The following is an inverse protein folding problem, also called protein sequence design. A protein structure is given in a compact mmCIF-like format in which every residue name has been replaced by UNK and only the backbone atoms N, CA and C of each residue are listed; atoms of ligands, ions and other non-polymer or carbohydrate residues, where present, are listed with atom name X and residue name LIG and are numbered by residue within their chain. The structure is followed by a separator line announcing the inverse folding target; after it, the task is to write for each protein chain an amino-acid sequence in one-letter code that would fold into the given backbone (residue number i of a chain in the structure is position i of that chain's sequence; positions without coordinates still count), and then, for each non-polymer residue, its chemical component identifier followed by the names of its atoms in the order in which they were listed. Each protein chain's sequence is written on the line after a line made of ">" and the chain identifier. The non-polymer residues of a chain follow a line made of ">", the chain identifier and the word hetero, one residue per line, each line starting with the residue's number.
data_IF_781303284260
#
_entry.id   IF_781303284260
#
_cell.length_a   1.000
_cell.length_b   1.000
_cell.length_c   1.000
_cell.angle_alpha   90.00
_cell.angle_beta   90.00
_cell.angle_gamma   90.00
#
_symmetry.space_group_name_H-M   'P 1'
#
loop_
_entity.id
_entity.type
_entity.pdbx_description
1 polymer ?
#
# COMPACT_ATOMS: atom_id res chain seq x y z
N UNK A 1 48.56 -16.49 -39.15
CA UNK A 1 47.54 -16.86 -38.99
C UNK A 1 46.73 -16.51 -37.44
N UNK A 2 45.80 -15.35 -37.72
CA UNK A 2 45.23 -14.85 -36.17
C UNK A 2 44.42 -13.95 -35.68
N UNK A 3 43.68 -13.35 -36.86
CA UNK A 3 42.68 -12.69 -37.05
C UNK A 3 41.18 -13.13 -37.61
N UNK A 4 40.52 -14.25 -36.73
CA UNK A 4 39.06 -14.64 -37.19
C UNK A 4 38.50 -14.50 -35.68
N UNK A 5 39.87 -14.36 -34.63
CA UNK A 5 38.73 -14.40 -33.35
C UNK A 5 38.79 -13.15 -32.64
N UNK A 6 39.54 -12.19 -33.40
CA UNK A 6 38.93 -10.26 -32.75
C UNK A 6 37.41 -10.26 -33.29
N UNK A 7 37.30 -10.77 -35.18
CA UNK A 7 36.41 -9.66 -35.58
C UNK A 7 34.89 -10.41 -35.03
N UNK A 8 35.30 -12.21 -34.44
CA UNK A 8 34.01 -12.73 -33.78
C UNK A 8 33.37 -12.16 -32.62
N UNK A 9 34.59 -11.53 -32.02
CA UNK A 9 34.25 -10.79 -30.56
C UNK A 9 33.59 -9.73 -30.65
N UNK A 10 34.07 -8.72 -31.84
CA UNK A 10 33.27 -7.61 -31.92
C UNK A 10 31.98 -7.57 -32.63
N UNK A 11 31.53 -8.84 -33.30
CA UNK A 11 30.72 -9.18 -33.56
C UNK A 11 29.45 -9.75 -32.38
N UNK A 12 30.03 -10.32 -31.60
CA UNK A 12 29.05 -10.94 -30.24
C UNK A 12 28.87 -9.64 -29.11
N UNK A 13 30.00 -9.05 -29.10
CA UNK A 13 29.90 -7.50 -28.27
C UNK A 13 28.76 -6.92 -28.76
N UNK A 14 28.32 -6.23 -30.32
CA UNK A 14 27.81 -5.56 -30.60
C UNK A 14 26.26 -5.99 -30.94
N UNK A 15 26.21 -7.61 -30.84
CA UNK A 15 24.85 -7.80 -30.73
C UNK A 15 24.02 -8.31 -29.59
N UNK A 16 25.33 -8.07 -28.60
CA UNK A 16 24.79 -8.04 -27.09
C UNK A 16 24.56 -7.15 -26.78
N UNK A 17 24.56 -5.55 -27.26
CA UNK A 17 24.49 -4.52 -27.09
C UNK A 17 22.93 -4.27 -27.57
N UNK A 18 22.69 -4.29 -29.14
CA UNK A 18 21.59 -4.21 -29.29
C UNK A 18 20.34 -4.86 -28.58
N UNK A 19 20.89 -6.39 -28.21
CA UNK A 19 19.96 -6.95 -27.76
C UNK A 19 19.50 -6.49 -26.29
N UNK A 20 20.52 -5.58 -25.84
CA UNK A 20 20.54 -5.41 -23.88
C UNK A 20 19.29 -3.84 -24.74
N UNK A 21 19.85 -3.27 -25.00
CA UNK A 21 19.66 -2.27 -25.90
C UNK A 21 17.75 -2.52 -26.39
N UNK A 22 17.30 -3.45 -27.04
CA UNK A 22 16.21 -3.84 -27.28
C UNK A 22 15.07 -4.12 -25.84
N UNK A 23 15.81 -4.79 -25.40
CA UNK A 23 14.87 -5.34 -24.14
C UNK A 23 14.94 -4.19 -23.41
N UNK A 24 15.53 -3.74 -22.84
CA UNK A 24 15.36 -1.84 -22.19
C UNK A 24 14.28 -1.22 -22.65
N UNK A 25 14.22 -0.89 -24.13
CA UNK A 25 13.25 -0.21 -24.69
C UNK A 25 12.17 -0.98 -24.70
N UNK A 26 11.64 -2.03 -24.72
CA UNK A 26 10.88 -2.93 -24.84
C UNK A 26 9.98 -2.98 -23.48
N UNK A 27 10.63 -2.81 -22.33
CA UNK A 27 10.62 -2.73 -21.01
C UNK A 27 9.75 -1.28 -20.73
N UNK A 28 10.47 -0.34 -21.13
CA UNK A 28 10.67 1.04 -21.24
C UNK A 28 8.89 1.32 -21.91
N UNK A 29 8.72 0.70 -22.89
CA UNK A 29 7.37 1.23 -23.47
C UNK A 29 6.18 0.28 -22.70
N UNK A 30 6.56 -0.97 -21.92
CA UNK A 30 5.69 -1.22 -21.53
C UNK A 30 5.21 -0.31 -20.39
N UNK A 31 6.42 0.26 -19.25
CA UNK A 31 5.75 0.28 -18.38
C UNK A 31 4.95 2.51 -18.85
N UNK A 32 5.46 2.69 -19.76
CA UNK A 32 4.94 3.80 -20.26
C UNK A 32 3.53 3.66 -20.56
N UNK A 33 3.08 2.74 -21.49
CA UNK A 33 1.51 2.21 -22.01
C UNK A 33 0.97 1.93 -20.42
N UNK A 34 1.64 1.49 -19.38
CA UNK A 34 1.25 1.58 -18.24
C UNK A 34 0.41 2.83 -17.45
N UNK A 35 1.25 3.30 -17.00
CA UNK A 35 1.78 4.54 -16.53
C UNK A 35 0.19 5.34 -17.53
N UNK A 36 0.31 5.43 -18.62
CA UNK A 36 -0.96 5.87 -19.48
C UNK A 36 -1.41 5.70 -19.65
N UNK A 37 -2.45 4.22 -19.40
CA UNK A 37 -3.30 3.69 -18.62
C UNK A 37 -3.89 4.18 -17.42
N UNK A 38 -2.89 4.59 -16.48
CA UNK A 38 -3.45 4.63 -15.19
C UNK A 38 -3.67 6.38 -15.20
N UNK A 39 -2.76 7.17 -15.81
CA UNK A 39 -3.12 8.87 -15.64
C UNK A 39 -4.67 8.72 -16.58
N UNK A 40 -4.91 7.92 -17.44
CA UNK A 40 -5.97 8.19 -18.16
C UNK A 40 -7.29 7.51 -17.33
N UNK A 41 -7.24 6.60 -16.76
CA UNK A 41 -8.58 6.47 -15.52
C UNK A 41 -8.37 6.79 -14.84
N UNK A 42 -7.41 7.55 -14.21
CA UNK A 42 -7.53 8.23 -12.88
C UNK A 42 -8.03 9.96 -13.41
N UNK A 43 -7.44 10.60 -14.72
CA UNK A 43 -8.33 11.42 -15.36
C UNK A 43 -9.76 11.47 -15.36
N UNK A 44 -10.63 10.54 -15.72
CA UNK A 44 -11.40 9.71 -15.78
C UNK A 44 -12.59 9.71 -14.63
N UNK A 45 -12.14 9.77 -13.25
CA UNK A 45 -12.71 9.39 -12.16
C UNK A 45 -12.24 10.26 -11.58
N UNK A 46 -11.45 11.46 -11.78
CA UNK A 46 -11.35 12.12 -10.55
C UNK A 46 -10.22 12.04 -9.45
N UNK A 47 -9.35 11.37 -10.40
CA UNK A 47 -8.09 10.68 -9.04
C UNK A 47 -6.98 11.32 -9.53
N UNK A 48 -5.74 11.53 -8.61
CA UNK A 48 -4.46 11.78 -9.29
C UNK A 48 -3.67 10.83 -9.71
N UNK A 49 -3.05 10.31 -10.64
CA UNK A 49 -1.92 9.44 -10.30
C UNK A 49 -0.85 9.99 -10.74
N UNK A 50 0.20 9.27 -9.52
CA UNK A 50 1.83 9.66 -9.53
C UNK A 50 2.63 8.72 -9.29
N UNK A 51 3.28 8.56 -10.11
CA UNK A 51 4.62 7.26 -11.04
C UNK A 51 5.31 7.00 -10.02
N UNK A 52 6.18 8.27 -8.68
CA UNK A 52 6.94 7.95 -8.22
C UNK A 52 6.51 8.92 -7.02
N UNK A 53 5.71 8.48 -6.31
CA UNK A 53 5.21 9.32 -4.83
C UNK A 53 6.18 9.78 -4.03
N UNK A 54 6.78 10.94 -3.59
CA UNK A 54 7.43 11.32 -2.33
C UNK A 54 6.57 11.61 -1.24
N UNK A 55 6.28 10.60 -0.47
CA UNK A 55 4.87 10.29 0.70
C UNK A 55 5.73 9.49 2.02
N UNK A 56 5.37 10.46 3.15
CA UNK A 56 6.00 9.64 4.41
C UNK A 56 5.35 8.48 4.67
N UNK A 57 4.25 8.04 4.37
CA UNK A 57 3.63 6.71 4.82
C UNK A 57 4.45 5.58 4.09
N UNK A 58 5.68 5.79 3.32
CA UNK A 58 6.27 5.15 2.39
C UNK A 58 7.08 3.82 3.36
N UNK A 59 7.85 4.57 4.22
CA UNK A 59 8.53 4.03 5.28
C UNK A 59 7.98 2.83 6.02
N UNK A 60 6.42 2.48 5.84
CA UNK A 60 5.43 2.02 6.60
C UNK A 60 5.26 0.83 5.86
N UNK A 61 5.18 0.45 4.50
CA UNK A 61 4.75 -0.45 3.69
C UNK A 61 5.86 -1.38 2.95
N UNK A 62 5.66 -2.22 2.57
CA UNK A 62 6.85 -2.97 2.26
C UNK A 62 7.70 -3.03 0.87
N UNK A 63 8.94 -2.34 0.76
CA UNK A 63 9.94 -2.01 -0.67
C UNK A 63 9.20 -1.12 -0.52
N UNK A 64 9.52 -0.38 -2.02
CA UNK A 64 9.37 0.34 -3.02
C UNK A 64 7.94 0.63 -3.36
N UNK A 65 7.65 1.74 -3.07
CA UNK A 65 6.08 2.89 -3.87
C UNK A 65 6.27 2.71 -5.20
N UNK A 66 5.73 1.99 -6.39
CA UNK A 66 6.28 2.05 -7.83
C UNK A 66 5.01 3.47 -8.07
N UNK A 67 3.67 3.03 -7.88
CA UNK A 67 3.06 4.30 -8.25
C UNK A 67 1.98 4.26 -7.14
N UNK A 68 1.05 5.71 -7.16
CA UNK A 68 -0.11 5.97 -6.51
C UNK A 68 -1.01 6.60 -7.03
N UNK A 69 -2.46 6.35 -6.71
CA UNK A 69 -3.39 6.97 -7.12
C UNK A 69 -3.97 7.39 -5.97
N UNK A 70 -4.44 8.63 -6.00
CA UNK A 70 -5.16 9.56 -4.99
C UNK A 70 -6.85 9.77 -5.11
N UNK A 71 -7.06 10.30 -4.12
CA UNK A 71 -8.93 10.92 -4.40
C UNK A 71 -9.50 10.77 -3.06
N UNK A 72 -10.82 10.98 -3.41
CA UNK A 72 -11.48 11.85 -1.99
C UNK A 72 -13.12 10.94 -2.41
N UNK A 73 -13.03 9.48 -2.30
CA UNK A 73 -14.35 8.79 -1.81
C UNK A 73 -14.85 9.38 -1.03
N UNK A 74 -16.22 9.68 -0.85
CA UNK A 74 -16.82 9.95 0.76
C UNK A 74 -16.02 11.51 1.07
N UNK A 75 -15.51 12.03 0.64
CA UNK A 75 -15.03 13.34 1.25
C UNK A 75 -14.18 13.29 2.06
N UNK A 76 -13.18 11.71 1.75
CA UNK A 76 -12.17 11.29 2.44
C UNK A 76 -11.01 11.12 1.56
N UNK A 77 -9.64 11.66 1.46
CA UNK A 77 -8.92 11.47 0.92
C UNK A 77 -8.11 10.14 1.22
N UNK A 78 -8.17 9.68 0.03
CA UNK A 78 -7.33 8.21 -0.12
C UNK A 78 -6.67 8.28 -1.00
N UNK A 79 -5.58 7.20 -0.91
CA UNK A 79 -4.80 6.69 -2.01
C UNK A 79 -4.18 5.44 -1.67
N UNK A 80 -4.50 5.02 -2.96
CA UNK A 80 -4.07 3.44 -3.14
C UNK A 80 -2.17 3.19 -4.30
N UNK A 81 -1.66 2.45 -3.65
CA UNK A 81 -0.33 2.43 -4.26
C UNK A 81 -0.11 1.02 -4.63
N UNK A 82 0.57 1.05 -5.40
CA UNK A 82 1.31 -0.54 -5.98
C UNK A 82 3.26 -0.71 -5.54
N UNK A 83 3.25 -1.30 -4.40
CA UNK A 83 4.41 -1.25 -3.70
C UNK A 83 5.12 -2.29 -4.44
N UNK A 84 6.68 -2.79 -4.10
CA UNK A 84 7.49 -3.85 -4.70
C UNK A 84 8.80 -4.04 -4.10
N UNK A 85 8.85 -5.47 -3.76
CA UNK A 85 10.15 -5.64 -2.74
C UNK A 85 10.41 -6.93 -3.46
N UNK A 86 12.04 -6.90 -3.99
CA UNK A 86 12.82 -7.15 -4.75
C UNK A 86 13.55 -8.05 -3.54
N UNK A 87 13.90 -9.39 -3.36
CA UNK A 87 14.56 -10.27 -2.50
C UNK A 87 15.45 -10.41 -3.32
N UNK A 88 16.85 -10.98 -2.23
CA UNK A 88 18.07 -11.38 -2.74
C UNK A 88 18.36 -12.20 -4.00
N UNK A 89 17.17 -12.90 -3.47
CA UNK A 89 16.92 -13.83 -5.02
C UNK A 89 16.58 -13.69 -6.33
N UNK A 90 16.60 -11.89 -6.24
CA UNK A 90 16.06 -11.43 -7.19
C UNK A 90 14.02 -11.56 -7.77
N UNK A 91 13.54 -12.52 -7.00
CA UNK A 91 12.30 -12.54 -6.88
C UNK A 91 11.29 -11.28 -6.21
N UNK A 92 10.92 -10.77 -7.22
CA UNK A 92 9.64 -9.50 -6.77
C UNK A 92 8.32 -9.79 -6.31
N UNK A 93 8.35 -9.32 -5.36
CA UNK A 93 6.63 -9.71 -4.48
C UNK A 93 6.30 -8.19 -4.60
N UNK A 94 4.95 -8.21 -5.20
CA UNK A 94 4.05 -7.34 -5.15
C UNK A 94 2.96 -6.71 -4.02
N UNK A 95 2.73 -5.76 -3.35
CA UNK A 95 1.96 -5.29 -2.22
C UNK A 95 0.93 -3.92 -2.82
N UNK A 96 -0.36 -3.84 -2.34
CA UNK A 96 -1.45 -2.95 -2.36
C UNK A 96 -0.95 -2.12 -1.24
N UNK A 97 -0.84 -0.69 -1.50
CA UNK A 97 -1.29 -0.16 -0.05
C UNK A 97 -2.42 0.61 -0.06
N UNK A 98 -3.58 0.64 0.97
CA UNK A 98 -4.38 1.37 0.78
C UNK A 98 -4.17 2.73 1.99
N UNK A 99 -4.37 3.85 1.68
CA UNK A 99 -3.67 4.92 2.47
C UNK A 99 -5.05 5.70 3.16
N UNK A 100 -5.48 5.53 3.78
CA UNK A 100 -6.89 7.17 4.61
C UNK A 100 -5.90 8.13 5.03
N UNK A 101 -6.15 9.43 4.84
CA UNK A 101 -5.99 10.50 5.47
C UNK A 101 -6.98 10.56 7.03
N UNK A 102 -6.56 10.41 8.17
CA UNK A 102 -7.63 10.88 9.09
C UNK A 102 -7.20 12.17 9.53
N UNK A 103 -8.56 13.26 9.67
CA UNK A 103 -8.54 14.45 10.10
C UNK A 103 -7.81 14.79 10.98
N UNK A 104 -7.55 14.43 12.02
CA UNK A 104 -6.74 14.22 13.28
C UNK A 104 -5.49 13.27 13.66
N UNK A 105 -4.48 13.90 14.39
CA UNK A 105 -3.58 12.78 14.89
C UNK A 105 -3.87 11.66 15.17
N UNK A 106 -3.57 10.67 15.14
CA UNK A 106 -4.25 9.67 16.65
C UNK A 106 -3.47 8.77 16.92
N UNK A 107 -3.17 7.87 18.46
CA UNK A 107 -1.49 7.64 18.73
C UNK A 107 -1.06 6.64 17.42
N UNK A 108 0.05 6.00 17.48
CA UNK A 108 0.84 5.62 16.67
C UNK A 108 0.46 3.82 16.93
N UNK A 109 -0.05 3.23 16.30
CA UNK A 109 -1.16 1.87 16.52
C UNK A 109 -0.82 0.89 15.47
N UNK A 110 -0.30 -0.39 15.81
CA UNK A 110 -0.55 -1.62 14.64
C UNK A 110 -1.01 -2.48 15.10
N UNK A 111 -2.29 -3.10 14.42
CA UNK A 111 -2.54 -4.35 14.58
C UNK A 111 -2.39 -5.32 13.23
N UNK A 112 -2.43 -6.61 13.84
CA UNK A 112 -2.18 -7.69 13.06
C UNK A 112 -3.06 -9.10 13.90
N UNK A 113 -3.30 -9.90 13.19
CA UNK A 113 -3.84 -11.05 13.44
C UNK A 113 -2.82 -12.07 14.30
N UNK A 114 -3.11 -12.98 15.54
CA UNK A 114 -2.55 -13.45 16.26
C UNK A 114 -1.67 -14.75 15.48
N UNK A 115 -0.75 -15.29 15.40
CA UNK A 115 -0.26 -16.53 14.37
C UNK A 115 -0.22 -16.26 12.69
N UNK A 116 0.25 -14.65 12.58
CA UNK A 116 0.73 -14.49 11.62
C UNK A 116 2.62 -14.28 12.11
N UNK A 117 3.86 -14.73 11.13
CA UNK A 117 4.79 -15.43 11.39
C UNK A 117 5.74 -14.37 11.91
N UNK A 118 5.46 -12.83 12.56
CA UNK A 118 6.35 -12.27 13.12
C UNK A 118 7.15 -12.11 14.09
N UNK A 119 7.77 -13.43 14.28
CA UNK A 119 8.04 -13.69 15.81
C UNK A 119 8.61 -12.56 16.72
N UNK A 120 9.03 -11.53 15.55
CA UNK A 120 10.48 -10.34 16.39
C UNK A 120 10.09 -9.57 17.51
N UNK A 121 9.00 -9.46 17.94
CA UNK A 121 8.61 -8.27 18.66
C UNK A 121 7.77 -8.32 19.81
N UNK A 122 8.16 -8.68 21.38
CA UNK A 122 7.14 -8.15 21.94
C UNK A 122 5.63 -8.65 22.34
N UNK A 123 5.40 -8.41 23.53
CA UNK A 123 4.06 -9.04 23.87
C UNK A 123 3.08 -7.53 23.67
N UNK A 124 2.09 -7.79 22.96
CA UNK A 124 1.16 -6.72 22.16
C UNK A 124 0.41 -5.87 23.28
N UNK A 125 0.04 -5.08 23.57
CA UNK A 125 -1.19 -4.25 24.81
C UNK A 125 -2.21 -4.88 24.61
N UNK A 126 -2.78 -5.32 25.69
CA UNK A 126 -4.17 -5.30 26.16
C UNK A 126 -5.05 -4.80 26.06
N UNK A 127 -6.57 -5.41 25.32
CA UNK A 127 -7.41 -4.25 25.23
C UNK A 127 -8.59 -4.23 26.24
N UNK A 128 -8.45 -5.43 26.91
CA UNK A 128 -9.42 -6.13 28.01
C UNK A 128 -10.50 -6.30 27.26
N UNK A 129 -10.19 -7.46 26.15
CA UNK A 129 -11.24 -7.68 25.61
C UNK A 129 -11.19 -9.14 24.77
N UNK A 130 -11.42 -9.89 25.96
CA UNK A 130 -10.72 -11.40 25.31
C UNK A 130 -10.86 -11.73 24.31
N UNK A 131 -11.81 -11.68 23.85
CA UNK A 131 -12.35 -12.50 21.96
C UNK A 131 -10.71 -11.33 20.93
N UNK A 132 -11.09 -9.91 21.18
CA UNK A 132 -9.56 -9.19 20.48
C UNK A 132 -8.73 -9.79 20.70
N UNK A 133 -8.44 -9.62 22.15
CA UNK A 133 -6.68 -10.35 22.58
C UNK A 133 -6.48 -10.96 22.07
N UNK A 134 -7.07 -12.15 21.92
CA UNK A 134 -6.99 -13.77 21.57
C UNK A 134 -6.90 -13.73 19.78
N UNK A 135 -7.26 -12.85 19.27
CA UNK A 135 -7.81 -13.24 17.56
C UNK A 135 -6.42 -11.96 16.66
N UNK A 136 -6.09 -10.96 17.74
CA UNK A 136 -5.17 -10.15 17.14
C UNK A 136 -4.55 -9.87 17.96
N UNK A 137 -3.49 -8.98 17.85
CA UNK A 137 -2.20 -8.37 18.74
C UNK A 137 -2.26 -7.06 18.21
N UNK A 138 -2.07 -6.26 18.89
CA UNK A 138 -1.70 -4.69 19.41
C UNK A 138 -0.30 -4.05 19.65
N UNK A 139 -0.23 -3.29 18.66
CA UNK A 139 1.10 -2.15 19.27
C UNK A 139 0.61 -1.10 19.13
N UNK A 140 0.82 -0.46 20.37
CA UNK A 140 0.54 1.09 20.76
C UNK A 140 0.66 1.51 22.31
N UNK A 141 1.04 2.25 22.48
CA UNK A 141 1.52 3.06 23.64
C UNK A 141 -0.05 2.86 24.90
N UNK A 142 -0.85 3.62 24.48
CA UNK A 142 -2.04 2.94 25.41
C UNK A 142 -3.17 2.36 24.70
N UNK A 143 -3.90 1.16 24.62
CA UNK A 143 -4.50 0.44 24.01
C UNK A 143 -6.37 0.86 23.95
N UNK A 144 -6.64 1.66 25.36
CA UNK A 144 -7.67 2.39 25.47
C UNK A 144 -7.82 3.75 24.84
N UNK A 145 -7.14 3.72 23.76
CA UNK A 145 -7.76 4.87 22.85
C UNK A 145 -8.78 4.56 21.48
N UNK A 146 -8.64 2.90 21.72
CA UNK A 146 -9.07 2.41 20.37
C UNK A 146 -11.22 2.53 20.90
N UNK A 147 -11.78 2.84 19.91
CA UNK A 147 -13.11 2.88 19.97
C UNK A 147 -13.88 1.23 20.29
N UNK A 148 -14.63 1.15 21.07
CA UNK A 148 -15.50 -0.22 21.31
C UNK A 148 -15.96 -0.98 19.95
N UNK A 149 -16.09 0.12 19.29
CA UNK A 149 -17.15 0.00 17.57
C UNK A 149 -15.97 -0.78 16.66
N UNK A 150 -15.18 -0.29 17.16
CA UNK A 150 -13.45 -0.65 16.58
C UNK A 150 -13.54 -2.01 16.52
N UNK A 151 -13.34 -2.25 17.82
CA UNK A 151 -12.99 -3.59 18.21
C UNK A 151 -13.62 -4.62 18.35
N UNK A 152 -15.25 -4.44 17.92
CA UNK A 152 -16.11 -5.20 17.64
C UNK A 152 -16.35 -5.35 16.11
N UNK A 153 -16.34 -4.56 15.37
CA UNK A 153 -15.93 -4.60 13.97
C UNK A 153 -14.74 -5.09 13.61
N UNK A 154 -13.32 -5.64 13.87
CA UNK A 154 -12.32 -5.64 14.04
C UNK A 154 -12.85 -7.57 13.99
N UNK A 155 -13.51 -8.13 15.72
CA UNK A 155 -14.07 -9.47 15.76
C UNK A 155 -14.45 -10.18 14.97
N UNK A 156 -15.96 -9.03 14.30
CA UNK A 156 -16.60 -9.42 13.40
C UNK A 156 -15.94 -9.59 11.68
N UNK A 157 -14.93 -9.00 11.59
CA UNK A 157 -14.30 -9.11 10.21
C UNK A 157 -14.96 -8.30 9.38
N UNK A 158 -15.35 -7.10 9.91
CA UNK A 158 -16.24 -6.01 8.92
C UNK A 158 -15.09 -4.98 8.66
N UNK A 159 -13.60 -4.89 9.02
CA UNK A 159 -12.67 -4.24 8.96
C UNK A 159 -11.40 -5.00 8.45
N UNK A 160 -10.46 -4.39 7.65
CA UNK A 160 -9.36 -5.12 7.69
C UNK A 160 -8.72 -5.80 7.99
N UNK A 161 -8.26 -7.12 8.46
CA UNK A 161 -7.50 -7.81 9.70
C UNK A 161 -6.22 -7.14 10.11
N UNK A 162 -6.04 -6.50 9.10
CA UNK A 162 -4.19 -6.14 9.77
C UNK A 162 -4.10 -4.07 9.12
N UNK A 163 -3.96 -3.10 9.93
CA UNK A 163 -3.74 -2.05 9.57
C UNK A 163 -2.80 -1.13 10.29
N UNK A 164 -1.93 -0.32 10.29
CA UNK A 164 -1.28 0.62 11.05
C UNK A 164 -1.61 2.19 11.36
N UNK A 165 -1.97 3.08 11.93
CA UNK A 165 -1.93 4.44 12.25
C UNK A 165 -0.61 4.42 12.96
N UNK A 166 -0.29 5.88 12.13
CA UNK A 166 0.58 7.00 12.22
C UNK A 166 0.54 8.20 12.30
N UNK A 167 0.13 8.96 13.28
CA UNK A 167 0.02 10.21 13.20
C UNK A 167 -1.48 10.52 12.15
N UNK A 168 -1.63 10.82 10.79
CA UNK A 168 -2.33 11.12 10.68
C UNK A 168 -2.57 9.93 9.08
N UNK A 169 -2.07 8.94 9.20
CA UNK A 169 -2.20 8.22 8.58
C UNK A 169 -2.51 6.88 8.53
N UNK A 170 -3.81 6.18 8.23
CA UNK A 170 -4.29 4.71 7.89
C UNK A 170 -3.54 4.25 7.28
N UNK A 171 -3.17 3.26 7.28
CA UNK A 171 -2.45 2.73 6.10
C UNK A 171 -3.12 0.72 6.55
N UNK A 172 -3.75 0.03 5.45
CA UNK A 172 -3.75 -1.05 5.18
C UNK A 172 -2.60 -1.89 3.43
N UNK A 173 -2.04 -2.52 4.19
CA UNK A 173 -1.30 -3.48 3.32
C UNK A 173 -1.81 -4.74 3.02
N UNK A 174 -1.56 -5.42 1.54
CA UNK A 174 -2.16 -6.75 1.10
C UNK A 174 -1.49 -6.67 0.58
N UNK A 175 -1.25 -8.40 -0.07
CA UNK A 175 -0.22 -8.88 -1.29
C UNK A 175 -1.31 -9.15 -2.26
N UNK A 176 -0.20 -8.60 -3.48
CA UNK A 176 -0.41 -8.52 -5.01
C UNK A 176 -0.41 -7.64 -5.43
N UNK A 177 -1.08 -7.25 -6.80
CA UNK A 177 -1.40 -5.92 -7.73
C UNK A 177 -2.35 -5.66 -8.15
N UNK A 178 -2.75 -4.94 -8.30
CA UNK A 178 -4.34 -3.67 -8.62
C UNK A 178 -4.03 -3.78 -9.86
N UNK A 179 -5.55 -3.71 -10.71
CA UNK A 179 -5.76 -2.63 -11.87
C UNK A 179 -6.89 -1.59 -11.34
N UNK A 180 -6.91 -0.39 -12.41
CA UNK A 180 -7.76 0.21 -12.22
C UNK A 180 -8.56 0.30 -11.93
N UNK A 181 -9.86 -0.81 -12.25
CA UNK A 181 -10.94 -0.65 -11.71
C UNK A 181 -11.40 -1.34 -10.23
N UNK A 182 -10.19 -1.42 -9.79
CA UNK A 182 -9.82 -2.15 -8.37
C UNK A 182 -9.86 -0.94 -7.76
N UNK A 183 -9.80 0.08 -7.79
CA UNK A 183 -9.32 1.39 -7.16
C UNK A 183 -10.79 1.44 -6.46
N UNK A 184 -11.91 1.67 -6.48
CA UNK A 184 -12.88 2.22 -5.80
C UNK A 184 -13.33 1.11 -4.45
N UNK A 185 -13.10 -0.46 -4.95
CA UNK A 185 -13.02 -1.35 -4.44
C UNK A 185 -12.09 -1.26 -2.83
N UNK A 186 -10.85 -1.19 -3.74
CA UNK A 186 -9.54 -0.88 -2.27
C UNK A 186 -10.20 -0.07 -1.14
N UNK A 187 -10.50 1.22 -1.95
CA UNK A 187 -10.69 2.31 -1.35
C UNK A 187 -12.29 2.28 -0.09
N UNK A 188 -13.14 1.95 -0.86
CA UNK A 188 -14.43 1.19 0.11
C UNK A 188 -13.57 0.20 1.29
N UNK A 189 -12.94 -0.44 1.27
CA UNK A 189 -12.46 -1.32 2.20
C UNK A 189 -11.78 -0.47 3.42
N UNK A 190 -11.28 0.74 2.84
CA UNK A 190 -10.21 1.32 4.28
C UNK A 190 -11.27 2.17 4.51
N UNK A 191 -12.54 2.72 4.35
CA UNK A 191 -13.25 4.12 4.39
C UNK A 191 -13.89 3.17 6.15
N UNK A 192 -14.45 2.10 5.93
CA UNK A 192 -15.18 2.33 7.05
C UNK A 192 -14.23 1.88 8.85
N UNK A 193 -12.90 1.26 8.26
CA UNK A 193 -12.07 1.84 9.23
C UNK A 193 -11.70 2.95 9.77
N UNK A 194 -11.21 3.82 8.57
CA UNK A 194 -11.22 5.61 9.03
C UNK A 194 -12.88 5.86 9.57
N UNK A 195 -13.56 5.46 9.71
CA UNK A 195 -14.85 5.99 9.83
C UNK A 195 -14.83 6.04 11.25
N UNK A 196 -14.36 4.55 11.65
CA UNK A 196 -14.85 3.91 13.23
C UNK A 196 -13.72 4.93 13.98
N UNK A 197 -12.54 5.18 13.27
CA UNK A 197 -11.01 5.68 14.31
C UNK A 197 -11.35 7.57 14.14
N UNK A 198 -12.26 7.69 12.85
CA UNK A 198 -12.05 9.62 12.80
C UNK A 198 -13.82 9.43 12.33
N UNK A 199 -14.39 9.79 12.92
CA UNK A 199 -15.46 9.82 12.74
C UNK A 199 -15.80 11.43 11.64
N UNK A 200 -17.17 11.13 10.94
CA UNK A 200 -16.93 12.16 10.35
C UNK A 200 -17.92 13.75 11.33
N UNK A 201 -16.93 14.48 11.62
CA UNK A 201 -18.07 15.84 12.30
C UNK A 201 -19.62 16.01 11.89
N UNK A 202 -20.07 16.13 12.98
CA UNK A 202 -21.56 16.06 12.18
C UNK A 202 -21.61 17.64 11.86
N UNK A 203 -22.44 17.87 10.79
CA UNK A 203 -22.56 19.01 10.40
C UNK A 203 -23.15 20.19 11.19
N UNK A 204 -22.83 21.57 11.36
CA UNK A 204 -22.98 22.24 12.33
C UNK A 204 -25.03 22.24 11.97
N UNK A 205 -25.49 22.78 13.06
CA UNK A 205 -27.31 22.48 12.95
C UNK A 205 -27.24 23.83 12.66
N UNK A 206 -27.84 24.12 11.49
CA UNK A 206 -28.35 25.45 10.96
C UNK A 206 -29.50 25.80 11.66
N UNK A 207 -29.37 26.44 12.66
CA UNK A 207 -30.33 27.05 13.93
C UNK A 207 -30.62 28.48 13.40
#
# INVERSE_FOLDING_TARGET
>A
MGEPIVAAGGLLCLVMVVMIAAVTAAQRRRDHREHDRWRHWADRHGWTFTARPQVAWSRRVPGEVRFAVSGRPQGRWITVAECSVTDADTNTSFFVAAVAMLRRPLPDTEVEPRGTVSRLLGAGAQTGRPDFDRAFRIRTADPRWLPPALIEAQVAAAVPSSWTVRGTDLVVVRRGRFNPEQVPRIAAEVLPLAALLDPPRPAPDLH
#
